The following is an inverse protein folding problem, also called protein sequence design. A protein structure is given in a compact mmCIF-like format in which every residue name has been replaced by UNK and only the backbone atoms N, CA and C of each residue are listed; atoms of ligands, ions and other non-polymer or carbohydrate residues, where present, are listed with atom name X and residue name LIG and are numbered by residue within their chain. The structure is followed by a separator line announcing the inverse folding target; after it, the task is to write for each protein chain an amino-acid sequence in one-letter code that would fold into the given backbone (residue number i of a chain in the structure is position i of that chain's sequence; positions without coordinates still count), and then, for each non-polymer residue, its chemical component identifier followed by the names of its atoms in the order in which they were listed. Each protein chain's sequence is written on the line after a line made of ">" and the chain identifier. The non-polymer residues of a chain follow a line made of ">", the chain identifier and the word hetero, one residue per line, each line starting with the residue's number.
data_IF_977671987718
#
_entry.id   IF_977671987718
#
_cell.length_a   1.000
_cell.length_b   1.000
_cell.length_c   1.000
_cell.angle_alpha   90.00
_cell.angle_beta   90.00
_cell.angle_gamma   90.00
#
_symmetry.space_group_name_H-M   'P 1'
#
loop_
_entity.id
_entity.type
_entity.pdbx_description
1 polymer ?
#
# COMPACT_ATOMS: atom_id res chain seq x y z
N UNK A 1 -31.29 -87.05 20.34
CA UNK A 1 -30.25 -86.18 19.62
C UNK A 1 -30.88 -84.90 19.31
N UNK A 2 -30.44 -83.81 19.89
CA UNK A 2 -30.64 -82.55 19.86
C UNK A 2 -30.15 -81.98 19.06
N UNK A 3 -31.20 -81.42 17.97
CA UNK A 3 -30.64 -80.72 16.70
C UNK A 3 -30.66 -79.22 17.05
N UNK A 4 -29.67 -78.39 17.27
CA UNK A 4 -29.25 -76.98 17.71
C UNK A 4 -29.18 -76.39 16.03
N UNK A 5 -30.41 -75.38 16.11
CA UNK A 5 -30.54 -74.51 14.78
C UNK A 5 -29.12 -73.20 15.13
N UNK A 6 -28.22 -73.16 14.85
CA UNK A 6 -27.02 -71.98 14.39
C UNK A 6 -27.69 -70.77 13.42
N UNK A 7 -28.37 -70.04 14.21
CA UNK A 7 -28.49 -68.58 13.37
C UNK A 7 -27.53 -67.94 13.20
N UNK A 8 -26.90 -67.84 12.20
CA UNK A 8 -25.65 -66.62 11.73
C UNK A 8 -26.66 -65.65 11.81
N UNK A 9 -25.82 -64.38 12.29
CA UNK A 9 -25.91 -62.98 12.46
C UNK A 9 -25.24 -62.36 11.25
N UNK A 10 -25.80 -62.30 10.10
CA UNK A 10 -24.80 -61.28 9.01
C UNK A 10 -24.74 -60.22 9.50
N UNK A 11 -23.32 -59.54 10.10
CA UNK A 11 -22.94 -57.92 10.09
C UNK A 11 -22.48 -57.67 9.16
N UNK A 12 -23.30 -56.53 8.26
CA UNK A 12 -22.64 -55.67 7.24
C UNK A 12 -21.11 -55.30 8.31
N UNK A 13 -20.16 -55.80 7.47
CA UNK A 13 -19.12 -54.71 7.56
C UNK A 13 -18.88 -53.50 6.79
N UNK A 14 -19.19 -52.63 7.34
CA UNK A 14 -19.45 -51.26 7.20
C UNK A 14 -17.77 -50.66 6.93
N UNK A 15 -17.46 -50.69 5.72
CA UNK A 15 -16.16 -50.24 5.35
C UNK A 15 -15.70 -48.82 5.64
N UNK A 16 -15.19 -48.26 6.75
CA UNK A 16 -14.51 -47.17 7.15
C UNK A 16 -14.37 -46.61 5.86
N UNK A 17 -15.47 -45.49 4.82
CA UNK A 17 -14.32 -44.41 4.25
C UNK A 17 -13.57 -43.49 4.24
N UNK A 18 -12.74 -43.92 4.02
CA UNK A 18 -11.84 -43.09 3.97
C UNK A 18 -11.69 -41.61 4.00
N UNK A 19 -11.34 -41.27 5.82
CA UNK A 19 -11.30 -39.89 6.32
C UNK A 19 -11.40 -38.83 4.82
N UNK A 20 -11.67 -37.85 4.39
CA UNK A 20 -11.25 -37.15 3.37
C UNK A 20 -9.31 -36.55 4.02
N UNK A 21 -8.72 -36.82 2.99
CA UNK A 21 -7.45 -36.48 4.05
C UNK A 21 -7.33 -35.22 4.17
N UNK A 22 -6.70 -34.58 4.82
CA UNK A 22 -6.83 -33.07 5.44
C UNK A 22 -5.92 -32.41 3.88
N UNK A 23 -5.89 -30.94 3.80
CA UNK A 23 -5.25 -30.47 2.53
C UNK A 23 -4.11 -30.63 3.07
N UNK A 24 -3.12 -30.17 2.38
CA UNK A 24 -1.71 -30.35 2.24
C UNK A 24 -1.10 -29.19 1.84
N UNK A 25 -0.23 -28.37 1.93
CA UNK A 25 0.57 -26.75 1.57
C UNK A 25 0.46 -26.91 0.17
N UNK A 26 0.53 -28.29 -0.77
CA UNK A 26 0.82 -28.38 -2.33
C UNK A 26 -0.55 -28.65 -2.85
N UNK A 27 -1.18 -28.05 -2.23
CA UNK A 27 -2.58 -27.25 -2.84
C UNK A 27 -2.58 -25.64 -3.19
N UNK A 28 -2.14 -25.58 -2.93
CA UNK A 28 -1.32 -24.01 -2.88
C UNK A 28 -0.51 -23.65 -4.34
N UNK A 29 0.21 -24.88 -4.34
CA UNK A 29 1.45 -24.81 -5.42
C UNK A 29 0.98 -25.33 -6.25
N UNK A 30 -0.19 -25.84 -7.10
CA UNK A 30 -0.74 -26.36 -7.76
C UNK A 30 -2.05 -25.12 -8.51
N UNK A 31 -1.70 -23.87 -7.85
CA UNK A 31 -2.74 -22.76 -8.25
C UNK A 31 -1.81 -21.78 -9.47
N UNK A 32 -0.56 -21.99 -8.92
CA UNK A 32 0.08 -21.25 -9.72
C UNK A 32 0.74 -21.64 -11.49
N UNK A 33 -0.06 -21.19 -12.14
CA UNK A 33 -0.05 -21.03 -13.13
C UNK A 33 -0.85 -20.07 -14.31
N UNK A 34 -0.16 -19.64 -15.67
CA UNK A 34 -0.91 -18.10 -16.04
C UNK A 34 -1.28 -18.66 -17.33
N UNK A 35 -2.72 -19.16 -16.76
CA UNK A 35 -3.74 -19.33 -17.95
C UNK A 35 -5.03 -18.07 -18.65
N UNK A 36 -5.08 -17.22 -17.55
CA UNK A 36 -5.55 -16.21 -17.77
C UNK A 36 -5.57 -14.66 -16.97
N UNK A 37 -5.07 -13.95 -17.41
CA UNK A 37 -4.68 -12.74 -16.36
C UNK A 37 -5.81 -12.29 -15.76
N UNK A 38 -5.83 -11.96 -14.69
CA UNK A 38 -6.73 -11.93 -13.51
C UNK A 38 -6.49 -10.06 -13.19
N UNK A 39 -7.35 -9.36 -13.19
CA UNK A 39 -7.69 -8.06 -12.69
C UNK A 39 -7.28 -8.02 -11.32
N UNK A 40 -6.43 -7.40 -10.58
CA UNK A 40 -6.91 -7.05 -9.04
C UNK A 40 -7.16 -5.59 -8.66
N UNK A 41 -7.97 -4.78 -8.46
CA UNK A 41 -9.09 -4.55 -8.10
C UNK A 41 -9.03 -3.26 -7.37
N UNK A 42 -9.15 -1.69 -7.44
CA UNK A 42 -9.19 -1.33 -5.92
C UNK A 42 -10.63 -1.77 -5.12
N UNK A 43 -10.57 -1.51 -4.12
CA UNK A 43 -11.76 -1.66 -3.27
C UNK A 43 -13.25 -1.03 -3.75
N UNK A 44 -13.11 0.11 -3.90
CA UNK A 44 -14.18 0.94 -4.59
C UNK A 44 -14.95 0.46 -5.71
N UNK A 45 -13.81 0.15 -6.90
CA UNK A 45 -14.46 -0.81 -7.86
C UNK A 45 -15.07 -1.86 -8.02
N UNK A 46 -14.67 -2.89 -6.60
CA UNK A 46 -15.64 -4.20 -6.27
C UNK A 46 -17.27 -3.62 -6.36
N UNK A 47 -17.81 -4.88 -6.27
CA UNK A 47 -19.46 -4.37 -6.63
C UNK A 47 -19.49 -4.94 -5.12
N UNK A 48 -20.33 -4.77 -4.91
CA UNK A 48 -21.01 -4.98 -3.27
C UNK A 48 -20.84 -6.80 -3.24
N UNK A 49 -21.29 -7.19 -3.84
CA UNK A 49 -21.46 -9.04 -4.01
C UNK A 49 -19.79 -9.29 -4.10
N UNK A 50 -19.28 -8.76 -4.78
CA UNK A 50 -17.74 -8.54 -4.89
C UNK A 50 -16.86 -8.74 -3.49
N UNK A 51 -17.10 -7.48 -2.83
CA UNK A 51 -16.60 -6.97 -1.28
C UNK A 51 -17.36 -8.26 -0.27
N UNK A 52 -18.12 -8.49 0.05
CA UNK A 52 -18.90 -9.22 0.29
C UNK A 52 -18.08 -10.92 0.39
N UNK A 53 -18.06 -11.48 -0.93
CA UNK A 53 -17.54 -12.44 -1.24
C UNK A 53 -16.17 -13.19 -0.73
N UNK A 54 -15.28 -11.58 -0.96
CA UNK A 54 -13.75 -11.45 -0.34
C UNK A 54 -13.49 -11.45 0.94
N UNK A 55 -14.52 -10.76 1.90
CA UNK A 55 -14.47 -10.74 2.92
C UNK A 55 -15.15 -12.46 3.72
N UNK A 56 -15.68 -12.74 2.90
CA UNK A 56 -16.68 -14.13 3.54
C UNK A 56 -15.46 -14.78 3.30
N UNK A 57 -14.83 -15.06 2.32
CA UNK A 57 -13.41 -15.86 1.70
C UNK A 57 -12.34 -15.81 3.11
N UNK A 58 -12.26 -14.51 3.32
CA UNK A 58 -10.79 -14.31 4.33
C UNK A 58 -11.21 -14.62 5.65
N UNK A 59 -12.50 -14.06 6.18
CA UNK A 59 -13.27 -15.64 7.55
C UNK A 59 -12.89 -17.01 7.41
N UNK A 60 -13.62 -17.46 5.97
CA UNK A 60 -13.55 -18.69 6.11
C UNK A 60 -12.04 -19.24 5.77
N UNK A 61 -10.91 -18.95 5.37
CA UNK A 61 -9.38 -18.56 6.02
C UNK A 61 -8.77 -19.18 7.41
N UNK A 62 -9.78 -17.64 8.49
CA UNK A 62 -9.51 -17.69 9.57
C UNK A 62 -9.93 -19.34 10.83
N UNK A 63 -10.97 -19.41 9.76
CA UNK A 63 -11.64 -20.78 10.05
C UNK A 63 -11.38 -22.32 9.39
N UNK A 64 -10.30 -21.84 8.61
CA UNK A 64 -9.72 -23.48 7.64
C UNK A 64 -8.35 -23.53 8.38
N UNK A 65 -8.23 -25.38 8.88
CA UNK A 65 -7.49 -25.73 9.76
C UNK A 65 -5.96 -25.30 9.26
N UNK A 66 -4.84 -25.37 9.70
CA UNK A 66 -3.63 -24.94 9.72
C UNK A 66 -3.28 -26.40 8.94
N UNK A 67 -2.62 -25.88 7.77
CA UNK A 67 -1.83 -26.38 6.96
C UNK A 67 -0.21 -26.94 7.30
N UNK A 68 0.25 -26.58 7.67
CA UNK A 68 1.68 -26.21 8.33
C UNK A 68 1.68 -27.26 9.53
N UNK A 69 0.58 -26.61 10.54
CA UNK A 69 0.74 -27.64 11.96
C UNK A 69 1.65 -27.37 13.01
N UNK A 70 2.10 -25.64 12.80
CA UNK A 70 2.79 -25.47 13.47
C UNK A 70 2.49 -25.09 14.82
N UNK A 71 2.87 -24.85 16.06
CA UNK A 71 2.91 -24.82 17.29
C UNK A 71 1.82 -23.32 17.42
N UNK A 72 0.77 -23.60 17.77
CA UNK A 72 0.20 -22.27 17.95
C UNK A 72 -1.02 -21.67 16.82
N UNK A 73 -0.30 -22.12 15.47
CA UNK A 73 -1.07 -21.85 14.58
C UNK A 73 -2.25 -23.16 14.28
N UNK A 74 -3.63 -22.11 14.49
CA UNK A 74 -5.19 -22.73 14.52
C UNK A 74 -5.63 -22.99 13.08
N UNK A 75 -5.22 -22.05 12.09
CA UNK A 75 -5.89 -21.85 10.95
C UNK A 75 -4.82 -21.59 9.73
N UNK A 76 -5.26 -21.78 8.35
CA UNK A 76 -4.27 -21.15 7.52
C UNK A 76 -3.71 -20.12 7.56
N UNK A 77 -5.15 -18.85 8.37
CA UNK A 77 -4.65 -17.73 8.61
C UNK A 77 -3.65 -17.34 9.27
N UNK A 78 -3.43 -18.05 10.36
CA UNK A 78 -2.89 -18.03 11.46
C UNK A 78 -1.04 -19.00 10.77
N UNK A 79 -1.11 -19.47 9.60
CA UNK A 79 -0.13 -19.62 8.73
C UNK A 79 0.72 -18.96 7.96
N UNK A 80 0.11 -17.70 7.89
CA UNK A 80 0.57 -16.38 7.03
C UNK A 80 1.30 -15.96 8.03
N UNK A 81 0.71 -15.56 9.14
CA UNK A 81 1.07 -15.02 9.89
C UNK A 81 2.53 -15.56 10.76
N UNK A 82 2.20 -16.69 11.17
CA UNK A 82 4.09 -17.53 11.06
C UNK A 82 4.99 -17.69 10.23
N UNK A 83 4.49 -17.46 8.48
CA UNK A 83 5.18 -17.25 7.72
C UNK A 83 6.31 -16.20 7.64
N UNK A 84 5.57 -15.50 8.03
CA UNK A 84 5.80 -13.68 8.00
C UNK A 84 6.79 -13.26 9.20
N UNK A 85 6.20 -13.86 10.06
CA UNK A 85 7.08 -13.55 11.60
C UNK A 85 8.66 -14.36 11.05
N UNK A 86 8.45 -15.63 10.69
CA UNK A 86 9.85 -16.28 10.82
C UNK A 86 10.64 -15.80 9.40
N UNK A 87 10.18 -15.01 8.32
CA UNK A 87 10.79 -14.46 7.35
C UNK A 87 10.96 -12.79 7.25
N UNK A 88 10.80 -12.27 8.66
CA UNK A 88 10.93 -10.75 8.93
C UNK A 88 12.56 -10.33 8.26
N UNK A 89 13.66 -11.01 9.19
CA UNK A 89 14.91 -10.59 9.02
C UNK A 89 15.38 -10.41 7.18
N UNK A 90 14.86 -11.44 6.60
CA UNK A 90 14.98 -11.59 5.26
C UNK A 90 13.79 -10.60 3.81
N UNK A 91 12.54 -10.38 4.49
CA UNK A 91 11.93 -9.70 3.73
C UNK A 91 11.48 -8.37 3.87
N UNK A 92 12.48 -7.69 5.21
CA UNK A 92 12.34 -6.32 5.33
C UNK A 92 13.54 -5.70 5.62
N UNK A 93 14.00 -4.83 5.25
CA UNK A 93 14.87 -3.79 5.12
C UNK A 93 15.99 -4.55 4.19
N UNK A 94 15.54 -5.52 3.09
CA UNK A 94 16.41 -6.14 1.92
C UNK A 94 15.85 -5.74 0.99
N UNK A 95 16.60 -6.14 -0.25
CA UNK A 95 16.52 -6.36 -1.66
C UNK A 95 15.31 -6.95 -1.87
N UNK A 96 15.20 -8.41 -0.99
CA UNK A 96 13.74 -8.92 -1.12
C UNK A 96 12.68 -8.72 -0.21
N UNK A 97 12.33 -7.38 0.13
CA UNK A 97 11.15 -6.76 0.55
C UNK A 97 9.70 -6.52 -1.11
N UNK A 98 10.12 -5.93 -1.31
CA UNK A 98 9.05 -6.33 -2.93
C UNK A 98 8.77 -7.43 -3.30
N UNK A 99 9.72 -8.59 -3.75
CA UNK A 99 9.70 -9.62 -4.28
C UNK A 99 9.35 -10.75 -3.73
N UNK A 100 9.70 -10.88 -2.31
CA UNK A 100 8.99 -11.91 -1.31
C UNK A 100 7.36 -11.78 -1.06
N UNK A 101 7.21 -10.35 -0.89
CA UNK A 101 5.42 -9.89 -0.82
C UNK A 101 4.63 -10.08 -1.85
N UNK A 102 5.27 -10.06 -3.06
CA UNK A 102 4.53 -10.20 -4.16
C UNK A 102 3.93 -11.78 -4.41
N UNK A 103 4.75 -12.48 -4.14
CA UNK A 103 4.88 -14.13 -4.00
C UNK A 103 4.00 -14.02 -2.85
N UNK A 104 3.62 -13.86 -1.35
CA UNK A 104 3.43 -13.87 -0.39
C UNK A 104 1.99 -13.55 -0.65
N UNK A 105 1.16 -12.57 -1.70
CA UNK A 105 0.21 -12.09 -1.51
C UNK A 105 -0.62 -13.03 -2.47
N UNK A 106 0.35 -13.62 -3.79
CA UNK A 106 0.01 -14.67 -4.27
C UNK A 106 -0.39 -15.83 -4.34
N UNK A 107 0.22 -16.30 -2.56
CA UNK A 107 -0.05 -17.38 -1.78
C UNK A 107 -1.40 -17.24 -1.81
N UNK A 108 -1.19 -16.07 -0.69
CA UNK A 108 -2.74 -15.55 0.10
C UNK A 108 -4.20 -16.04 -1.12
N UNK A 109 -3.80 -15.07 -2.15
CA UNK A 109 -5.00 -15.15 -3.39
C UNK A 109 -5.25 -16.21 -4.07
N UNK A 110 -4.41 -17.28 -3.84
CA UNK A 110 -4.76 -18.91 -4.35
C UNK A 110 -5.25 -19.73 -3.00
N UNK A 111 -4.63 -19.24 -2.02
CA UNK A 111 -5.52 -19.47 -0.81
C UNK A 111 -7.13 -19.46 -0.70
N UNK A 112 -7.54 -18.51 -0.99
CA UNK A 112 -8.79 -18.08 -0.84
C UNK A 112 -9.40 -18.68 -2.01
N UNK A 113 -8.98 -18.79 -2.85
CA UNK A 113 -9.32 -19.50 -4.37
C UNK A 113 -9.65 -21.08 -4.07
N UNK A 114 -8.20 -21.69 -3.42
CA UNK A 114 -8.66 -23.42 -3.21
C UNK A 114 -9.26 -23.50 -2.08
N UNK A 115 -9.32 -22.42 -1.59
CA UNK A 115 -9.57 -23.63 -0.10
C UNK A 115 -11.01 -22.79 0.59
N UNK A 116 -11.12 -21.69 -0.05
CA UNK A 116 -12.80 -20.87 0.71
C UNK A 116 -13.30 -20.31 -0.87
N UNK A 117 -13.01 -21.39 -1.89
CA UNK A 117 -13.81 -20.67 -3.53
C UNK A 117 -14.19 -19.60 -3.73
N UNK A 118 -13.15 -18.36 -3.37
CA UNK A 118 -13.34 -17.56 -3.75
C UNK A 118 -12.77 -17.33 -5.14
N UNK A 119 -13.62 -16.35 -6.40
CA UNK A 119 -13.50 -16.52 -7.49
C UNK A 119 -13.98 -14.99 -7.77
N UNK A 120 -13.82 -14.38 -6.83
CA UNK A 120 -13.62 -12.56 -7.41
C UNK A 120 -12.40 -12.05 -7.74
N UNK A 121 -11.96 -10.47 -8.27
CA UNK A 121 -11.22 -9.79 -7.95
C UNK A 121 -10.52 -9.63 -6.94
N UNK A 122 -8.93 -9.91 -6.45
CA UNK A 122 -8.42 -9.61 -4.88
C UNK A 122 -7.86 -8.28 -5.08
N UNK A 123 -8.55 -7.54 -3.88
CA UNK A 123 -8.81 -6.15 -3.69
C UNK A 123 -7.36 -5.86 -3.24
N UNK A 124 -7.00 -4.49 -3.70
CA UNK A 124 -6.15 -3.28 -3.15
C UNK A 124 -6.95 -1.81 -2.47
N UNK A 125 -6.36 -1.38 -1.44
CA UNK A 125 -6.44 -0.09 -1.09
C UNK A 125 -5.58 0.74 -1.58
N UNK A 126 -5.90 1.96 -2.32
CA UNK A 126 -5.64 2.95 -2.67
C UNK A 126 -5.70 3.98 -1.85
N UNK A 127 -4.53 3.84 -0.28
CA UNK A 127 -4.44 4.64 0.43
C UNK A 127 -4.11 6.48 -0.16
N UNK A 128 -3.21 6.32 -1.03
CA UNK A 128 -3.10 7.75 -1.91
C UNK A 128 -4.02 8.84 -1.88
N UNK A 129 -5.49 7.96 -2.28
CA UNK A 129 -6.32 8.40 -2.43
C UNK A 129 -7.34 9.45 -1.41
N UNK A 130 -6.95 8.34 -0.52
CA UNK A 130 -7.37 8.50 1.54
C UNK A 130 -7.01 9.26 2.19
N UNK A 131 -5.58 9.43 1.63
CA UNK A 131 -4.49 10.72 2.09
C UNK A 131 -5.25 12.09 3.13
N UNK A 132 -6.06 12.25 2.72
CA UNK A 132 -7.05 13.41 3.47
C UNK A 132 -7.55 13.24 4.30
N UNK A 133 -8.34 11.74 4.97
CA UNK A 133 -8.92 11.49 5.63
C UNK A 133 -9.35 10.20 5.94
N UNK A 134 -7.66 9.61 6.04
CA UNK A 134 -7.63 7.55 5.46
C UNK A 134 -8.78 7.02 6.64
N UNK A 135 -9.28 7.69 7.84
CA UNK A 135 -10.01 6.64 8.79
C UNK A 135 -11.76 7.19 7.81
N UNK A 136 -11.96 7.76 7.13
CA UNK A 136 -13.08 7.86 6.26
C UNK A 136 -13.26 6.57 5.34
N UNK A 137 -11.97 6.37 5.07
CA UNK A 137 -12.30 5.04 3.78
C UNK A 137 -13.39 4.14 3.99
N UNK A 138 -14.00 4.26 2.56
CA UNK A 138 -15.23 3.29 2.73
C UNK A 138 -14.62 1.91 3.35
N UNK A 139 -13.46 1.20 3.37
CA UNK A 139 -13.09 -0.12 3.33
C UNK A 139 -12.78 0.04 5.21
N UNK A 140 -12.80 1.01 5.55
CA UNK A 140 -13.04 1.10 7.02
C UNK A 140 -14.45 1.10 7.78
N UNK A 141 -15.50 1.00 6.65
CA UNK A 141 -16.66 1.84 7.43
C UNK A 141 -16.87 0.28 8.31
N UNK A 142 -17.82 0.35 9.20
CA UNK A 142 -18.71 -0.95 9.95
C UNK A 142 -19.18 -1.92 9.09
N UNK A 143 -19.23 -1.86 7.75
CA UNK A 143 -20.07 -2.80 7.21
C UNK A 143 -18.98 -3.78 6.74
N UNK A 144 -17.74 -2.98 6.34
CA UNK A 144 -16.58 -4.18 5.97
C UNK A 144 -15.33 -4.54 6.63
N UNK A 145 -14.37 -4.01 6.64
CA UNK A 145 -13.00 -4.11 7.58
C UNK A 145 -13.33 -3.51 8.92
N UNK A 146 -13.86 -2.35 9.24
CA UNK A 146 -14.02 -1.85 10.71
C UNK A 146 -13.09 -0.95 10.70
N UNK A 147 -13.35 0.01 11.92
CA UNK A 147 -13.07 1.21 12.16
C UNK A 147 -11.94 1.19 13.38
N UNK A 148 -11.12 2.24 13.60
CA UNK A 148 -10.79 2.21 15.02
C UNK A 148 -11.17 1.31 15.70
N UNK A 149 -10.45 0.78 16.69
CA UNK A 149 -10.05 -0.16 18.19
C UNK A 149 -11.29 0.67 19.28
N UNK A 150 -12.18 -0.03 20.09
CA UNK A 150 -12.29 0.82 21.64
C UNK A 150 -11.16 0.74 22.34
N UNK A 151 -10.63 2.07 23.22
CA UNK A 151 -10.26 2.01 24.29
C UNK A 151 -10.88 1.72 25.29
N UNK A 152 -12.37 1.51 25.55
CA UNK A 152 -12.69 0.90 26.36
C UNK A 152 -12.86 -1.09 26.34
N UNK A 153 -12.68 -1.34 25.73
CA UNK A 153 -11.89 -2.81 25.35
C UNK A 153 -10.65 -3.22 24.85
N UNK A 154 -9.82 -2.31 25.46
CA UNK A 154 -8.17 -2.57 24.88
C UNK A 154 -8.02 -2.10 23.67
N UNK A 155 -8.67 -1.61 22.76
CA UNK A 155 -8.55 -1.20 21.03
C UNK A 155 -8.99 -2.74 21.07
N UNK A 156 -9.32 -3.48 21.10
CA UNK A 156 -10.69 -4.73 20.28
C UNK A 156 -11.32 -3.72 19.19
N UNK A 157 -11.18 -4.36 17.93
CA UNK A 157 -11.98 -3.76 16.81
C UNK A 157 -13.41 -3.85 17.13
N UNK A 158 -14.27 -2.85 16.96
CA UNK A 158 -15.52 -3.45 17.33
C UNK A 158 -16.48 -3.53 16.54
N UNK A 159 -16.26 -3.21 14.99
CA UNK A 159 -17.04 -2.99 13.81
C UNK A 159 -16.63 -3.46 12.87
N UNK A 160 -17.34 -3.95 12.05
CA UNK A 160 -16.95 -4.58 10.99
C UNK A 160 -17.11 -6.24 10.75
N UNK A 161 -16.53 -6.92 9.38
CA UNK A 161 -16.70 -8.32 9.68
C UNK A 161 -16.12 -8.86 10.81
N UNK A 162 -14.93 -8.10 10.81
CA UNK A 162 -13.57 -9.27 11.81
C UNK A 162 -13.77 -8.73 13.43
N UNK A 163 -15.10 -7.88 13.70
CA UNK A 163 -15.14 -7.27 15.50
C UNK A 163 -14.74 -8.46 16.02
N UNK A 164 -15.12 -9.77 16.20
CA UNK A 164 -14.82 -10.69 17.06
C UNK A 164 -13.85 -11.61 16.85
N UNK A 165 -13.09 -11.44 15.87
CA UNK A 165 -11.63 -12.53 15.59
C UNK A 165 -10.49 -12.37 16.53
N UNK A 166 -9.63 -13.52 16.74
CA UNK A 166 -9.26 -13.54 17.58
C UNK A 166 -7.66 -14.00 16.51
N UNK A 167 -7.04 -13.26 17.14
CA UNK A 167 -5.63 -13.26 16.83
C UNK A 167 -4.80 -14.46 17.50
N UNK A 168 -3.84 -14.90 17.14
CA UNK A 168 -3.27 -16.29 17.66
C UNK A 168 -1.90 -15.65 18.11
N UNK A 169 -1.13 -14.79 17.47
CA UNK A 169 0.45 -14.46 17.79
C UNK A 169 0.29 -13.09 17.91
N UNK A 170 1.04 -12.44 18.81
CA UNK A 170 2.17 -13.51 19.70
C UNK A 170 2.08 -14.14 20.58
N UNK A 171 0.75 -13.47 21.17
CA UNK A 171 -0.22 -14.75 22.11
C UNK A 171 -1.65 -14.58 21.85
N UNK A 172 -3.09 -15.00 22.19
CA UNK A 172 -4.62 -15.17 21.81
C UNK A 172 -4.58 -13.88 22.22
N UNK A 173 -5.23 -12.86 21.28
CA UNK A 173 -6.16 -11.53 21.89
C UNK A 173 -7.22 -11.19 20.70
N UNK A 174 -7.80 -10.30 21.45
CA UNK A 174 -9.13 -9.69 20.10
C UNK A 174 -8.22 -9.20 18.82
N UNK A 175 -8.32 -8.71 17.82
CA UNK A 175 -8.44 -8.00 16.75
C UNK A 175 -8.26 -6.44 17.32
N UNK A 176 -6.38 -5.80 17.39
CA UNK A 176 -6.58 -4.63 17.68
C UNK A 176 -6.02 -3.63 16.42
N UNK A 177 -6.95 -2.18 16.56
CA UNK A 177 -6.77 -0.93 16.01
C UNK A 177 -6.75 -0.09 17.16
N UNK A 178 -5.63 0.86 16.38
CA UNK A 178 -4.99 2.24 17.03
C UNK A 178 -5.09 2.93 16.29
N UNK A 179 -5.65 3.77 15.41
CA UNK A 179 -5.83 5.14 14.60
C UNK A 179 -4.76 6.21 15.04
N UNK A 180 -3.64 6.40 14.78
CA UNK A 180 -2.85 7.32 14.84
C UNK A 180 -2.28 8.15 14.10
N UNK A 181 -1.90 9.33 14.32
CA UNK A 181 -0.67 10.49 13.31
C UNK A 181 0.24 10.30 13.74
N UNK A 182 1.11 8.66 14.11
CA UNK A 182 2.48 8.48 14.11
C UNK A 182 2.79 8.88 15.58
N UNK A 183 2.37 9.17 16.46
CA UNK A 183 2.52 9.35 17.34
C UNK A 183 1.69 8.47 18.49
N UNK A 184 2.20 8.72 19.83
CA UNK A 184 1.32 7.99 20.60
C UNK A 184 -0.35 8.69 20.73
N UNK A 185 -0.68 9.33 19.82
CA UNK A 185 -2.11 10.28 19.92
C UNK A 185 -2.83 9.49 19.02
N UNK A 186 -4.29 10.01 19.07
CA UNK A 186 -5.31 9.10 18.04
C UNK A 186 -4.86 10.57 16.84
N UNK A 187 -5.61 10.49 15.80
CA UNK A 187 -4.90 11.13 14.41
C UNK A 187 -5.09 11.12 13.32
N UNK A 188 -4.82 11.82 12.18
CA UNK A 188 -5.08 11.78 10.73
C UNK A 188 -4.56 10.42 10.36
N UNK A 189 -4.11 9.60 10.67
CA UNK A 189 -3.81 8.33 10.01
C UNK A 189 -2.15 8.31 9.34
N UNK A 190 -1.55 9.56 9.43
CA UNK A 190 -0.06 10.22 8.90
C UNK A 190 -0.69 10.14 7.70
N UNK A 191 -1.63 10.56 7.05
CA UNK A 191 -2.56 10.45 5.80
C UNK A 191 -1.54 11.78 5.00
N UNK A 192 -0.62 12.47 5.57
CA UNK A 192 -0.10 13.37 4.81
C UNK A 192 1.12 12.57 4.00
N UNK A 193 1.57 12.12 5.01
CA UNK A 193 3.05 10.85 4.18
C UNK A 193 2.52 9.60 3.74
N UNK A 194 1.49 9.89 2.90
CA UNK A 194 1.16 8.88 1.32
C UNK A 194 0.18 9.07 0.84
N UNK A 195 0.45 10.70 0.58
CA UNK A 195 -0.86 11.60 -0.77
C UNK A 195 0.04 11.31 -2.04
N UNK A 196 -0.81 11.60 -2.41
CA UNK A 196 -0.34 11.05 -4.45
C UNK A 196 1.31 12.06 -4.97
N UNK A 197 1.09 13.04 -3.99
CA UNK A 197 2.47 13.75 -4.18
C UNK A 197 3.45 12.90 -3.60
N UNK A 198 3.09 12.55 -2.71
CA UNK A 198 4.72 11.67 -2.02
C UNK A 198 4.60 10.51 -3.12
N UNK A 199 3.90 9.74 -3.76
CA UNK A 199 3.98 8.76 -4.58
C UNK A 199 4.79 9.29 -5.97
N UNK A 200 4.23 10.28 -6.44
CA UNK A 200 4.82 10.79 -7.35
C UNK A 200 6.71 11.19 -7.23
N UNK A 201 6.56 11.44 -6.08
CA UNK A 201 8.29 11.47 -5.85
C UNK A 201 9.13 10.01 -5.59
N UNK A 202 8.32 9.68 -5.41
CA UNK A 202 8.79 7.99 -4.70
C UNK A 202 9.16 7.03 -6.06
N UNK A 203 8.20 7.08 -7.06
CA UNK A 203 8.69 6.36 -8.42
C UNK A 203 9.03 6.87 -9.32
N UNK A 204 9.81 7.89 -9.06
CA UNK A 204 10.71 9.07 -9.61
C UNK A 204 12.50 8.36 -9.67
N UNK A 205 12.49 7.50 -8.47
CA UNK A 205 13.80 6.92 -8.16
C UNK A 205 14.26 6.01 -9.45
N UNK A 206 15.47 6.09 -9.58
CA UNK A 206 15.50 5.58 -11.12
C UNK A 206 16.94 4.32 -10.57
N UNK A 207 16.59 3.40 -9.09
CA UNK A 207 17.24 2.42 -9.12
C UNK A 207 16.33 1.17 -8.02
N UNK A 208 16.24 0.25 -8.73
CA UNK A 208 15.27 -0.04 -7.85
C UNK A 208 15.40 -0.12 -5.98
N UNK A 209 16.80 0.19 -5.48
CA UNK A 209 17.04 -0.18 -4.06
C UNK A 209 16.52 1.00 -3.63
N UNK A 210 16.73 2.08 -4.33
CA UNK A 210 16.34 3.64 -4.26
C UNK A 210 15.11 3.45 -3.67
N UNK A 211 14.44 3.21 -5.26
CA UNK A 211 12.64 3.05 -5.06
C UNK A 211 12.35 2.08 -3.98
N UNK A 212 12.83 0.66 -3.70
CA UNK A 212 12.48 -0.05 -2.69
C UNK A 212 12.60 0.74 -1.34
N UNK A 213 13.98 1.24 -0.81
CA UNK A 213 13.55 1.74 0.42
C UNK A 213 13.40 2.72 0.64
N UNK A 214 13.17 3.29 -0.54
CA UNK A 214 12.05 4.91 -0.14
C UNK A 214 10.29 4.19 0.34
N UNK A 215 10.04 3.49 -0.93
CA UNK A 215 8.97 2.82 -0.50
C UNK A 215 8.45 2.00 0.78
N UNK A 216 9.88 1.31 1.15
CA UNK A 216 9.35 0.40 2.26
C UNK A 216 9.47 1.54 3.68
N UNK A 217 10.59 2.45 3.65
CA UNK A 217 10.67 3.96 5.09
C UNK A 217 9.15 4.47 5.43
N UNK A 218 8.68 4.74 3.32
CA UNK A 218 7.73 6.02 3.20
C UNK A 218 6.81 5.21 2.35
N UNK A 219 5.59 4.76 1.67
CA UNK A 219 4.76 4.78 2.85
C UNK A 219 4.41 3.74 3.75
N UNK A 220 5.21 2.91 2.90
CA UNK A 220 4.85 1.37 3.69
C UNK A 220 4.94 1.55 5.30
N UNK A 221 6.21 1.69 6.02
CA UNK A 221 6.06 1.76 7.72
C UNK A 221 4.81 2.78 8.11
N UNK A 222 4.46 3.82 7.72
CA UNK A 222 3.58 4.98 7.99
C UNK A 222 2.43 4.75 8.25
N UNK A 223 1.99 3.49 6.83
CA UNK A 223 0.35 2.86 6.86
C UNK A 223 0.48 1.64 8.22
N UNK A 224 1.45 1.51 8.17
CA UNK A 224 1.59 -0.06 9.34
C UNK A 224 1.15 0.52 10.45
N UNK A 225 2.17 2.03 10.74
CA UNK A 225 1.96 2.50 12.16
C UNK A 225 1.15 3.45 12.38
N UNK A 226 0.00 4.12 11.42
CA UNK A 226 -0.97 4.83 11.78
C UNK A 226 -2.25 3.80 11.85
N UNK A 227 -2.38 2.23 11.88
CA UNK A 227 -3.17 1.67 12.34
C UNK A 227 -2.79 1.39 14.00
N UNK A 228 -2.00 1.44 13.89
CA UNK A 228 -1.51 0.98 15.61
C UNK A 228 -2.00 -0.58 15.75
N UNK A 229 -2.35 -0.66 16.86
CA UNK A 229 -2.66 -2.43 17.35
C UNK A 229 -1.77 -3.56 16.51
N UNK A 230 -2.41 -4.55 15.63
CA UNK A 230 -2.03 -5.52 15.18
C UNK A 230 -1.24 -5.23 13.95
N UNK A 231 -1.66 -4.22 13.21
CA UNK A 231 -1.10 -4.07 11.85
C UNK A 231 0.31 -2.63 11.85
N UNK A 232 0.46 -2.52 12.94
CA UNK A 232 1.69 -1.82 13.45
C UNK A 232 2.65 -2.80 14.03
N UNK A 233 2.54 -4.04 14.17
CA UNK A 233 3.54 -5.05 14.79
C UNK A 233 4.17 -5.36 13.60
N UNK A 234 5.76 -5.51 13.44
CA UNK A 234 6.71 -5.79 12.63
C UNK A 234 6.54 -7.43 11.91
N UNK A 235 6.37 -8.10 13.15
CA UNK A 235 6.41 -9.91 12.93
C UNK A 235 4.70 -9.99 12.62
N UNK A 236 3.81 -9.33 13.36
CA UNK A 236 2.59 -9.62 13.34
C UNK A 236 1.23 -9.05 12.91
N UNK A 237 2.07 -7.76 11.82
CA UNK A 237 1.11 -7.37 11.11
C UNK A 237 -0.20 -7.70 9.66
N UNK A 238 0.11 -9.44 9.97
CA UNK A 238 -0.89 -10.21 8.84
C UNK A 238 -2.17 -10.63 9.76
N UNK A 239 -1.66 -10.60 11.56
CA UNK A 239 -2.98 -10.69 11.96
C UNK A 239 -4.34 -9.76 11.48
N UNK A 240 -3.43 -8.32 11.19
CA UNK A 240 -5.00 -7.68 10.83
C UNK A 240 -5.20 -7.71 8.89
N UNK A 241 -6.41 -8.27 8.72
CA UNK A 241 -6.49 -8.46 7.38
C UNK A 241 -6.76 -7.26 6.28
N UNK A 242 -6.57 -6.28 6.78
CA UNK A 242 -5.68 -4.99 5.68
C UNK A 242 -4.52 -4.88 5.50
N UNK A 243 -3.73 -5.64 6.05
CA UNK A 243 -2.57 -6.11 5.42
C UNK A 243 -2.52 -6.31 4.08
N UNK A 244 -3.25 -7.39 4.12
CA UNK A 244 -3.09 -7.59 2.50
C UNK A 244 -3.93 -6.69 1.43
N UNK A 245 -4.73 -5.77 1.66
CA UNK A 245 -5.16 -4.59 0.64
C UNK A 245 -3.62 -3.68 0.37
N UNK A 246 -3.24 -3.25 1.89
CA UNK A 246 -2.39 -2.59 1.95
C UNK A 246 -0.85 -3.07 0.88
N UNK A 247 -0.20 -4.57 1.51
CA UNK A 247 0.85 -5.02 0.73
C UNK A 247 0.46 -4.79 -1.11
N UNK A 248 -1.10 -5.43 -1.42
CA UNK A 248 -1.33 -5.63 -2.46
C UNK A 248 -1.23 -4.20 -3.70
N UNK A 249 -1.76 -2.93 -2.73
CA UNK A 249 -1.29 -1.37 -3.65
C UNK A 249 0.76 -1.06 -3.50
N UNK A 250 1.14 -1.59 -2.47
CA UNK A 250 2.95 -1.84 -2.43
C UNK A 250 2.94 -2.30 -4.00
N UNK A 251 3.14 -3.41 -3.95
CA UNK A 251 2.79 -4.22 -4.95
C UNK A 251 2.95 -3.80 -6.63
N UNK A 252 1.44 -3.00 -6.60
CA UNK A 252 1.00 -1.76 -7.69
C UNK A 252 1.73 -1.21 -8.40
N UNK A 253 2.60 -0.47 -6.63
CA UNK A 253 3.27 0.77 -6.79
C UNK A 253 4.57 0.32 -8.05
N UNK A 254 4.94 -0.80 -7.38
CA UNK A 254 6.24 -1.57 -8.11
C UNK A 254 6.41 -2.18 -9.34
N UNK A 255 4.67 -2.49 -9.75
CA UNK A 255 4.07 -2.59 -11.53
C UNK A 255 4.13 -1.25 -12.11
N UNK A 256 3.76 0.04 -11.37
CA UNK A 256 3.75 0.75 -11.90
C UNK A 256 5.32 1.47 -12.36
N UNK A 257 5.93 1.46 -11.10
CA UNK A 257 7.51 1.85 -11.04
C UNK A 257 8.37 1.04 -12.78
N UNK A 258 7.93 -0.61 -12.64
CA UNK A 258 8.24 -1.13 -13.51
C UNK A 258 8.20 -1.25 -14.30
N UNK A 259 6.69 -0.08 -14.71
CA UNK A 259 6.64 0.53 -16.20
C UNK A 259 7.21 1.92 -16.82
N UNK A 260 7.45 2.96 -15.81
CA UNK A 260 8.03 4.15 -15.75
C UNK A 260 9.33 3.74 -15.86
N UNK A 261 9.81 2.80 -15.79
CA UNK A 261 11.60 2.42 -15.87
C UNK A 261 12.13 1.26 -16.82
N UNK A 262 11.70 0.95 -17.34
CA UNK A 262 11.32 -0.11 -18.83
C UNK A 262 13.51 -0.46 -18.47
N UNK A 263 13.75 0.20 -18.32
CA UNK A 263 15.65 -0.01 -18.61
C UNK A 263 16.30 -0.91 -17.27
N UNK A 264 15.07 -0.70 -16.36
CA UNK A 264 16.00 -0.82 -14.93
C UNK A 264 15.31 -1.72 -14.64
N UNK A 265 13.74 -1.95 -14.94
CA UNK A 265 12.86 -3.01 -14.07
C UNK A 265 13.62 -4.39 -13.59
N UNK A 266 14.38 -4.57 -14.37
CA UNK A 266 15.18 -6.05 -14.24
C UNK A 266 16.75 -5.81 -13.11
N UNK A 267 16.89 -4.83 -12.67
CA UNK A 267 17.89 -4.42 -12.62
C UNK A 267 17.97 -4.68 -10.60
N UNK A 268 18.25 -5.85 -10.07
CA UNK A 268 17.88 -6.44 -8.74
C UNK A 268 19.32 -5.86 -8.24
N UNK A 269 19.17 -5.07 -7.04
CA UNK A 269 20.50 -4.33 -6.31
C UNK A 269 20.30 -4.30 -4.76
N UNK A 270 20.91 -4.03 -3.65
CA UNK A 270 20.54 -3.72 -2.53
C UNK A 270 20.89 -4.80 -1.62
N UNK A 271 20.87 -4.90 -0.32
CA UNK A 271 21.38 -6.01 0.28
C UNK A 271 20.50 -7.14 0.83
N UNK A 272 21.21 -8.38 0.97
CA UNK A 272 20.52 -9.25 1.52
C UNK A 272 20.12 -9.32 2.69
N UNK A 273 20.52 -8.81 3.60
CA UNK A 273 20.82 -8.73 5.14
C UNK A 273 20.36 -7.49 6.05
N UNK A 274 20.02 -7.28 6.35
CA UNK A 274 19.28 -6.21 7.07
C UNK A 274 20.33 -5.39 8.17
N UNK A 275 20.94 -6.23 8.15
CA UNK A 275 22.37 -5.56 9.49
C UNK A 275 23.50 -5.03 8.63
N UNK A 276 23.32 -5.28 7.27
CA UNK A 276 24.46 -4.97 6.84
C UNK A 276 23.76 -3.96 5.47
N UNK A 277 23.19 -2.63 5.08
CA UNK A 277 22.02 -2.42 4.97
C UNK A 277 22.66 -1.70 3.55
N UNK A 278 24.26 -1.32 3.45
CA UNK A 278 25.24 -0.20 2.37
C UNK A 278 25.45 -1.89 1.21
N UNK A 279 25.21 -2.84 2.03
CA UNK A 279 25.79 -4.44 1.08
C UNK A 279 24.74 -3.76 -0.05
N UNK A 280 25.64 -4.39 -1.25
CA UNK A 280 25.26 -4.49 -2.98
C UNK A 280 25.01 -6.02 -2.99
N UNK A 281 24.85 -6.89 -2.38
CA UNK A 281 25.26 -8.01 -2.79
C UNK A 281 23.67 -8.99 -3.65
N UNK A 282 22.69 -8.37 -3.17
CA UNK A 282 21.21 -8.98 -3.89
C UNK A 282 21.54 -9.44 -5.37
N UNK A 283 20.73 -10.40 -5.82
CA UNK A 283 21.02 -11.03 -7.08
C UNK A 283 19.59 -11.95 -7.40
N UNK A 284 18.89 -11.30 -8.56
CA UNK A 284 18.02 -12.51 -9.20
C UNK A 284 17.82 -13.95 -8.64
N UNK A 285 19.24 -14.65 -8.54
CA UNK A 285 19.21 -16.05 -8.37
C UNK A 285 19.24 -16.56 -6.85
N UNK A 286 18.49 -15.04 -5.94
CA UNK A 286 18.29 -15.43 -4.45
C UNK A 286 17.01 -16.07 -4.19
N UNK A 287 17.15 -16.66 -3.18
CA UNK A 287 16.05 -17.50 -3.19
C UNK A 287 15.36 -17.56 -1.78
N UNK A 288 13.83 -17.43 -2.28
CA UNK A 288 13.47 -16.69 -1.06
C UNK A 288 12.30 -18.12 -0.35
N UNK A 289 12.34 -18.14 0.60
CA UNK A 289 11.44 -19.29 1.60
C UNK A 289 9.87 -18.66 2.27
N UNK A 290 9.23 -19.69 1.69
CA UNK A 290 7.83 -19.91 2.49
C UNK A 290 7.68 -20.61 3.50
N UNK A 291 8.57 -21.29 4.25
CA UNK A 291 8.25 -22.32 5.49
C UNK A 291 7.69 -23.61 5.38
N UNK A 292 7.77 -23.89 3.99
CA UNK A 292 6.70 -25.07 3.50
C UNK A 292 5.34 -25.08 3.70
N UNK A 293 4.99 -23.30 3.23
CA UNK A 293 3.29 -22.75 2.67
C UNK A 293 3.36 -23.54 1.28
N UNK A 294 4.77 -23.05 0.49
CA UNK A 294 4.94 -23.49 -0.96
C UNK A 294 6.20 -23.81 -1.06
N UNK A 295 6.96 -24.40 -2.37
CA UNK A 295 8.26 -24.48 -2.54
C UNK A 295 8.96 -23.15 -2.42
N UNK A 296 9.92 -22.87 -2.30
CA UNK A 296 11.10 -22.16 -2.42
C UNK A 296 11.51 -21.09 -3.69
N UNK A 297 10.80 -20.17 -4.23
CA UNK A 297 10.89 -19.00 -5.15
C UNK A 297 11.92 -18.36 -5.57
N UNK A 298 12.38 -18.45 -6.46
CA UNK A 298 13.77 -17.53 -7.23
C UNK A 298 13.16 -16.03 -7.55
N UNK A 299 14.00 -14.62 -7.08
CA UNK A 299 13.57 -13.47 -7.45
C UNK A 299 13.11 -13.15 -8.61
N UNK A 300 14.45 -14.08 -9.65
CA UNK A 300 14.04 -13.79 -10.59
C UNK A 300 12.78 -13.77 -11.49
N UNK A 301 11.71 -15.43 -10.97
CA UNK A 301 10.47 -15.50 -11.32
C UNK A 301 9.28 -14.14 -10.46
N UNK A 302 9.88 -12.82 -10.20
CA UNK A 302 8.48 -12.39 -9.33
C UNK A 302 8.35 -11.13 -10.36
N UNK A 303 9.14 -10.75 -11.38
CA UNK A 303 9.61 -9.45 -11.93
C UNK A 303 8.61 -9.62 -12.80
N UNK A 304 7.89 -10.17 -13.75
CA UNK A 304 6.25 -10.34 -14.66
C UNK A 304 5.31 -10.82 -13.84
N UNK A 305 4.57 -10.04 -13.50
CA UNK A 305 3.30 -10.07 -13.28
C UNK A 305 1.96 -11.15 -14.41
N UNK A 306 2.66 -10.20 -15.47
CA UNK A 306 1.69 -11.34 -16.71
C UNK A 306 2.41 -12.12 -17.22
N UNK A 307 2.94 -13.27 -16.71
CA UNK A 307 4.10 -14.22 -17.34
C UNK A 307 3.85 -15.02 -18.41
N UNK A 308 2.49 -15.11 -18.89
CA UNK A 308 2.14 -15.35 -19.91
C UNK A 308 1.84 -17.75 -19.94
N UNK A 309 1.53 -18.34 -20.46
CA UNK A 309 1.61 -19.89 -20.28
C UNK A 309 2.67 -20.60 -19.56
N UNK A 310 3.71 -19.72 -18.85
CA UNK A 310 4.97 -20.74 -18.65
C UNK A 310 5.27 -19.50 -17.05
N UNK A 311 4.35 -18.71 -17.11
CA UNK A 311 4.78 -17.50 -15.86
C UNK A 311 4.29 -18.02 -14.62
N UNK A 312 4.96 -18.08 -13.78
CA UNK A 312 4.37 -18.05 -12.30
C UNK A 312 3.14 -17.08 -11.64
N UNK A 313 3.33 -15.96 -12.31
CA UNK A 313 2.31 -14.97 -11.72
C UNK A 313 1.53 -14.84 -13.30
N UNK A 314 0.18 -14.54 -12.83
CA UNK A 314 -1.05 -14.00 -13.81
C UNK A 314 -1.98 -13.00 -13.75
N UNK A 315 -1.59 -11.85 -13.24
CA UNK A 315 -2.07 -10.42 -12.74
C UNK A 315 -1.60 -9.42 -13.45
N UNK A 316 -2.80 -8.37 -13.73
CA UNK A 316 -2.34 -6.98 -13.37
C UNK A 316 -3.17 -5.90 -13.06
N UNK A 317 -3.26 -4.79 -12.90
CA UNK A 317 -4.00 -4.01 -12.53
C UNK A 317 -5.49 -3.20 -12.84
N UNK A 318 -6.17 -2.91 -11.83
CA UNK A 318 -6.99 -1.63 -12.88
C UNK A 318 -6.47 -0.67 -12.96
N UNK A 319 -7.01 -0.04 -13.77
CA UNK A 319 -6.64 1.52 -14.13
C UNK A 319 -7.30 3.06 -13.55
N UNK A 320 -8.26 2.33 -13.16
CA UNK A 320 -9.86 3.06 -12.81
C UNK A 320 -9.89 4.10 -12.05
N UNK A 321 -8.93 3.43 -10.80
CA UNK A 321 -8.46 4.75 -10.29
C UNK A 321 -7.09 5.42 -10.30
N UNK A 322 -6.82 6.33 -11.35
CA UNK A 322 -5.81 6.71 -11.95
C UNK A 322 -5.70 8.46 -10.88
N UNK A 323 -4.25 8.79 -10.27
CA UNK A 323 -4.66 10.09 -9.73
C UNK A 323 -5.05 11.08 -11.11
N UNK A 324 -5.83 12.13 -10.53
CA UNK A 324 -6.54 12.74 -11.52
C UNK A 324 -5.64 13.94 -11.41
N UNK A 325 -4.60 13.64 -12.85
CA UNK A 325 -3.49 14.33 -13.72
C UNK A 325 -2.50 13.51 -13.62
N UNK A 326 -2.33 11.81 -13.84
CA UNK A 326 -1.25 11.62 -14.44
C UNK A 326 -2.46 11.99 -16.00
N UNK A 327 -1.82 12.82 -16.91
CA UNK A 327 -2.15 12.92 -17.87
C UNK A 327 -0.61 12.19 -18.59
N UNK A 328 -1.02 10.90 -18.42
CA UNK A 328 0.08 10.33 -19.46
C UNK A 328 -0.88 9.35 -20.37
N UNK A 329 -0.76 9.70 -22.23
CA UNK A 329 -1.31 8.67 -23.11
C UNK A 329 -0.50 7.63 -23.26
N UNK A 330 0.36 7.06 -22.74
CA UNK A 330 0.58 5.61 -22.25
C UNK A 330 0.11 4.89 -21.22
N UNK A 331 -1.13 5.17 -20.66
CA UNK A 331 -2.05 4.33 -19.71
C UNK A 331 -3.43 4.43 -20.12
N UNK A 332 -3.88 4.71 -21.69
CA UNK A 332 -4.78 4.91 -22.53
C UNK A 332 -4.54 3.92 -23.29
N UNK A 333 -3.53 2.91 -23.87
CA UNK A 333 -4.03 2.18 -24.94
C UNK A 333 -4.36 0.37 -24.00
N UNK A 334 -5.40 0.36 -24.58
CA UNK A 334 -6.28 -0.82 -24.61
C UNK A 334 -5.16 -1.91 -25.67
N UNK A 335 -5.42 -3.13 -25.91
CA UNK A 335 -4.56 -3.97 -26.58
C UNK A 335 -5.07 -3.65 -28.24
N UNK A 336 -3.72 -3.45 -29.22
CA UNK A 336 -4.63 -3.61 -30.30
C UNK A 336 -5.01 -4.44 -31.08
N UNK A 337 -6.14 -4.47 -31.43
CA UNK A 337 -6.90 -5.12 -32.81
C UNK A 337 -6.84 -4.74 -33.80
N UNK A 338 -6.27 -6.16 -34.60
CA UNK A 338 -5.56 -6.65 -35.81
C UNK A 338 -6.03 -6.47 -36.73
N UNK A 339 -6.94 -6.20 -37.12
CA UNK A 339 -8.36 -6.35 -38.00
C UNK A 339 -8.61 -4.91 -38.89
N UNK A 340 -7.85 -3.85 -39.09
CA UNK A 340 -8.04 -2.46 -39.96
C UNK A 340 -6.83 -2.40 -40.68
N UNK A 341 -6.98 -1.60 -41.68
CA UNK A 341 -5.98 -1.67 -42.53
C UNK A 341 -5.32 -0.53 -42.59
N UNK A 342 -3.63 -0.44 -42.90
CA UNK A 342 -3.30 0.79 -42.85
C UNK A 342 -3.14 2.09 -43.80
N UNK A 343 -3.07 3.17 -43.29
CA UNK A 343 -3.20 4.37 -44.39
C UNK A 343 -1.98 4.81 -44.84
N UNK A 344 -2.08 5.54 -45.94
CA UNK A 344 -0.79 5.79 -46.70
C UNK A 344 0.14 6.87 -46.20
N UNK A 345 1.43 6.27 -46.72
CA UNK A 345 2.63 7.46 -45.64
C UNK A 345 2.46 8.68 -46.02
N UNK A 346 2.35 9.82 -45.27
CA UNK A 346 2.66 10.94 -45.38
C UNK A 346 3.82 11.43 -46.00
N UNK A 347 4.26 12.33 -46.80
CA UNK A 347 5.20 13.05 -47.70
C UNK A 347 6.26 14.14 -46.63
N UNK A 348 7.05 13.98 -46.80
CA UNK A 348 8.90 14.44 -46.12
C UNK A 348 8.24 15.91 -46.01
N UNK A 349 8.14 16.73 -45.03
CA UNK A 349 8.38 18.05 -44.29
C UNK A 349 9.55 18.28 -43.20
N UNK A 350 9.83 19.01 -43.97
CA UNK A 350 11.75 20.02 -43.27
C UNK A 350 11.30 19.99 -41.69
N UNK A 351 12.59 20.16 -41.07
CA UNK A 351 12.72 19.99 -39.28
C UNK A 351 12.36 21.78 -38.96
N UNK A 352 11.60 22.15 -38.03
CA UNK A 352 11.20 23.28 -37.65
C UNK A 352 12.12 23.06 -36.35
N UNK A 353 12.66 24.47 -35.98
CA UNK A 353 13.22 24.60 -34.99
C UNK A 353 12.52 24.69 -33.65
N UNK A 354 12.88 25.10 -32.57
CA UNK A 354 12.26 25.04 -31.44
C UNK A 354 11.27 26.02 -30.91
N UNK A 355 10.37 26.11 -30.74
CA UNK A 355 9.48 27.44 -30.54
C UNK A 355 10.21 27.96 -29.06
N UNK A 356 10.39 28.57 -28.45
CA UNK A 356 10.47 29.65 -27.30
C UNK A 356 8.88 30.10 -26.84
N UNK A 357 8.29 29.66 -26.17
CA UNK A 357 7.30 30.16 -25.23
C UNK A 357 8.03 31.28 -24.30
N UNK A 358 8.16 32.72 -24.91
CA UNK A 358 7.98 33.60 -23.53
C UNK A 358 6.64 34.28 -23.98
N UNK A 359 6.07 34.45 -22.29
CA UNK A 359 5.14 35.38 -21.97
C UNK A 359 5.19 35.54 -20.36
N UNK A 360 5.98 37.03 -20.57
CA UNK A 360 5.47 37.53 -19.30
C UNK A 360 4.21 37.62 -18.88
N UNK A 361 3.48 37.60 -17.72
CA UNK A 361 2.19 38.42 -17.26
C UNK A 361 2.90 39.02 -15.71
N UNK A 362 2.43 39.83 -15.59
CA UNK A 362 3.22 40.77 -14.49
C UNK A 362 2.84 41.04 -13.14
N UNK A 363 2.46 40.36 -12.42
CA UNK A 363 1.36 40.71 -11.70
C UNK A 363 2.18 39.66 -10.27
N UNK A 364 3.28 41.04 -9.27
CA UNK A 364 3.79 40.15 -8.00
C UNK A 364 2.72 39.58 -7.13
N UNK A 365 2.91 38.37 -6.53
CA UNK A 365 2.39 38.10 -5.48
C UNK A 365 1.97 39.03 -4.40
N UNK A 366 0.94 38.46 -3.60
CA UNK A 366 0.88 39.25 -2.04
C UNK A 366 1.27 39.56 -1.14
N UNK A 367 2.13 40.20 -0.19
CA UNK A 367 2.21 39.33 0.90
C UNK A 367 0.43 39.17 1.52
N UNK A 368 0.96 38.28 2.38
CA UNK A 368 -0.38 37.35 3.85
C UNK A 368 0.05 39.32 4.53
N UNK A 369 -1.38 39.27 5.21
CA UNK A 369 -1.67 40.33 6.33
C UNK A 369 -0.89 39.65 7.60
N UNK A 370 0.24 40.19 8.24
CA UNK A 370 0.29 39.92 9.50
C UNK A 370 -0.58 39.53 10.67
N UNK A 371 -0.96 38.33 11.31
CA UNK A 371 -2.15 38.53 11.99
C UNK A 371 -1.54 39.18 13.38
N UNK A 372 -2.94 40.15 13.79
CA UNK A 372 -2.63 41.52 14.79
C UNK A 372 -2.04 40.77 15.96
N UNK A 373 -1.22 41.74 16.67
CA UNK A 373 -0.69 41.74 17.69
C UNK A 373 -1.67 41.69 19.48
N UNK A 374 -2.66 42.18 19.22
CA UNK A 374 -3.57 41.89 20.06
C UNK A 374 -4.45 41.05 19.63
N UNK A 375 -4.46 40.39 18.48
CA UNK A 375 -4.77 38.69 18.37
C UNK A 375 -3.45 37.40 18.97
N UNK A 376 -2.67 37.39 18.99
CA UNK A 376 -1.66 36.96 19.08
C UNK A 376 -1.29 37.16 20.45
N UNK A 377 -1.48 37.97 21.10
CA UNK A 377 -1.36 38.42 22.66
C UNK A 377 -2.45 37.51 23.37
N UNK A 378 -3.74 37.55 23.26
CA UNK A 378 -4.86 36.70 23.51
C UNK A 378 -4.72 34.99 23.60
N UNK A 379 -4.30 34.62 22.46
CA UNK A 379 -3.85 33.61 22.19
C UNK A 379 -2.81 32.49 22.60
N UNK A 380 -2.01 33.44 22.59
CA UNK A 380 -0.33 32.64 22.30
C UNK A 380 0.62 32.83 23.76
N UNK A 381 1.20 32.79 24.20
CA UNK A 381 2.45 33.40 25.31
C UNK A 381 3.66 34.09 24.59
N UNK A 382 4.32 34.44 24.75
CA UNK A 382 5.53 35.36 24.05
C UNK A 382 6.50 34.40 23.31
N UNK A 383 6.94 33.21 24.08
CA UNK A 383 7.46 32.64 22.97
C UNK A 383 7.45 31.98 21.76
N UNK A 384 5.76 31.59 21.96
CA UNK A 384 4.87 31.27 20.71
C UNK A 384 4.90 32.35 20.25
N UNK A 385 4.64 33.69 19.99
CA UNK A 385 4.31 34.76 19.54
C UNK A 385 5.40 35.08 19.00
N UNK A 386 6.62 34.99 19.27
CA UNK A 386 8.06 35.13 18.94
C UNK A 386 8.70 34.05 17.91
N UNK A 387 8.14 32.97 17.66
CA UNK A 387 7.74 31.95 16.83
C UNK A 387 7.17 32.45 15.05
N UNK A 388 5.45 32.49 15.86
CA UNK A 388 5.10 33.38 14.55
C UNK A 388 5.12 34.34 13.84
N UNK A 389 5.78 35.01 14.78
CA UNK A 389 6.55 36.59 14.06
C UNK A 389 7.08 36.16 12.82
N UNK A 390 7.94 35.13 13.60
CA UNK A 390 9.36 34.53 12.66
C UNK A 390 9.09 33.86 11.77
N UNK A 391 8.16 32.80 11.45
CA UNK A 391 7.25 32.22 10.42
C UNK A 391 6.70 33.68 8.93
N UNK A 392 6.22 34.42 9.83
CA UNK A 392 5.51 35.86 8.86
C UNK A 392 6.45 36.58 8.27
N UNK A 393 7.70 36.62 9.06
CA UNK A 393 8.88 37.34 9.04
C UNK A 393 9.62 36.54 7.00
N UNK A 394 9.49 34.98 7.18
CA UNK A 394 10.46 34.38 6.42
C UNK A 394 9.31 34.23 4.93
N UNK A 395 8.10 33.94 5.48
CA UNK A 395 7.01 34.30 4.18
C UNK A 395 7.21 35.28 3.60
N UNK A 396 7.32 36.72 4.24
CA UNK A 396 7.43 38.10 3.74
C UNK A 396 8.96 37.96 2.91
N UNK A 397 10.12 37.44 3.59
CA UNK A 397 11.13 37.16 2.39
C UNK A 397 10.83 36.35 1.40
N UNK A 398 10.03 35.46 1.25
CA UNK A 398 9.90 34.61 0.05
C UNK A 398 9.03 35.01 -0.90
N UNK A 399 8.54 36.11 -0.59
CA UNK A 399 7.46 36.58 -1.55
C UNK A 399 8.06 37.69 -1.87
N UNK A 400 9.17 38.14 -1.37
CA UNK A 400 9.65 39.37 -2.10
C UNK A 400 11.22 38.47 -3.10
N UNK A 401 11.37 37.62 -2.56
CA UNK A 401 12.43 36.61 -3.76
C UNK A 401 11.73 36.13 -4.84
N UNK A 402 10.64 35.89 -4.58
CA UNK A 402 9.62 34.78 -5.83
C UNK A 402 9.37 36.79 -6.73
N UNK A 403 8.84 37.71 -6.15
CA UNK A 403 8.56 38.86 -6.92
C UNK A 403 9.85 39.48 -7.60
N UNK A 404 11.01 39.01 -7.00
CA UNK A 404 12.16 39.46 -7.21
C UNK A 404 12.53 38.67 -8.73
N UNK A 405 12.49 37.68 -8.60
CA UNK A 405 13.44 36.54 -9.92
C UNK A 405 12.04 37.10 -11.04
N UNK A 406 10.42 37.32 -10.90
CA UNK A 406 9.91 37.43 -11.75
C UNK A 406 9.29 36.42 -12.95
N UNK A 407 9.30 35.36 -12.16
CA UNK A 407 9.07 33.90 -13.11
C UNK A 407 7.57 33.17 -11.77
N UNK A 408 6.64 34.06 -12.13
CA UNK A 408 5.01 33.26 -11.78
C UNK A 408 3.84 33.45 -12.82
N UNK A 409 3.22 32.47 -12.97
CA UNK A 409 2.20 31.78 -13.77
C UNK A 409 1.25 32.02 -13.52
N UNK A 410 -0.37 33.08 -13.38
CA UNK A 410 -1.60 32.44 -12.53
C UNK A 410 -2.29 31.97 -13.84
N UNK A 411 -3.21 30.90 -13.34
CA UNK A 411 -3.71 30.13 -14.16
C UNK A 411 -4.76 30.70 -13.41
N UNK A 412 -6.62 30.65 -14.55
CA UNK A 412 -7.58 30.77 -14.45
C UNK A 412 -8.38 30.33 -13.40
N UNK A 413 -7.54 28.95 -12.43
CA UNK A 413 -8.00 28.17 -11.39
C UNK A 413 -7.95 28.60 -10.23
N UNK A 414 -7.10 29.81 -10.11
CA UNK A 414 -6.61 30.03 -8.89
C UNK A 414 -5.07 28.91 -8.39
N UNK A 415 -4.86 27.95 -9.01
CA UNK A 415 -3.02 27.64 -8.76
C UNK A 415 -2.36 28.20 -9.05
N UNK A 416 -1.14 28.63 -8.75
CA UNK A 416 0.38 29.29 -8.71
C UNK A 416 1.21 28.00 -9.35
N UNK A 417 1.95 28.65 -10.15
CA UNK A 417 2.61 27.65 -10.61
C UNK A 417 4.16 28.93 -11.17
N UNK A 418 5.07 27.99 -10.78
CA UNK A 418 6.71 28.83 -11.03
C UNK A 418 7.57 27.60 -11.67
N UNK A 419 7.91 28.24 -12.92
CA UNK A 419 8.71 26.99 -13.56
C UNK A 419 10.27 27.48 -12.71
N UNK A 420 10.88 26.44 -12.71
CA UNK A 420 12.23 26.67 -12.21
C UNK A 420 13.44 25.40 -13.12
N UNK A 421 13.32 26.00 -14.02
CA UNK A 421 14.63 25.27 -14.66
C UNK A 421 16.21 26.89 -14.98
N UNK A 422 16.29 26.19 -13.44
CA UNK A 422 17.67 25.32 -12.89
C UNK A 422 18.18 25.29 -11.85
N UNK A 423 18.84 24.21 -11.47
CA UNK A 423 18.98 23.16 -10.54
C UNK A 423 20.27 23.17 -10.11
N UNK A 424 19.95 24.30 -8.67
CA UNK A 424 21.11 23.97 -7.35
C UNK A 424 20.92 24.81 -6.47
N UNK A 425 20.05 25.99 -6.43
CA UNK A 425 19.49 26.44 -4.83
C UNK A 425 18.45 26.42 -4.22
N UNK A 426 17.96 25.57 -4.69
CA UNK A 426 16.45 25.00 -4.28
C UNK A 426 16.45 24.27 -3.27
N UNK A 427 17.66 23.21 -3.11
CA UNK A 427 17.45 22.28 -2.12
C UNK A 427 17.87 22.48 -0.36
N UNK A 428 18.70 23.96 -0.75
CA UNK A 428 18.74 23.89 0.60
C UNK A 428 17.42 25.14 1.45
N UNK A 429 16.60 24.98 0.31
CA UNK A 429 15.59 26.35 0.58
C UNK A 429 14.34 25.10 0.64
N UNK A 430 13.91 23.95 0.94
CA UNK A 430 13.18 22.52 0.57
C UNK A 430 13.57 22.14 2.33
N UNK A 431 14.23 22.34 2.87
CA UNK A 431 14.68 22.09 4.38
C UNK A 431 14.03 23.18 5.54
N UNK A 432 14.72 24.27 4.90
CA UNK A 432 13.64 25.50 5.54
C UNK A 432 12.32 25.77 5.87
N UNK A 433 12.09 25.08 4.51
CA UNK A 433 10.22 25.18 4.69
C UNK A 433 9.62 24.21 5.45
N UNK A 434 10.21 23.21 5.68
CA UNK A 434 10.08 21.80 6.44
C UNK A 434 9.63 22.18 7.63
N UNK A 435 11.16 23.04 8.30
CA UNK A 435 11.07 23.77 9.97
C UNK A 435 9.92 24.58 10.10
N UNK A 436 9.41 25.26 8.84
CA UNK A 436 8.37 26.26 8.84
C UNK A 436 7.10 25.49 9.22
N UNK A 437 6.41 24.94 7.78
CA UNK A 437 5.47 23.42 8.59
C UNK A 437 5.44 23.31 9.67
N UNK A 438 6.30 22.77 10.23
CA UNK A 438 6.27 21.99 11.36
C UNK A 438 6.29 22.61 12.45
N UNK A 439 6.54 24.27 12.58
CA UNK A 439 6.25 25.21 13.68
C UNK A 439 4.95 25.69 13.94
N UNK A 440 3.79 25.30 12.59
CA UNK A 440 2.74 25.95 12.56
C UNK A 440 1.64 24.71 12.36
N UNK A 441 1.89 23.88 12.30
CA UNK A 441 0.74 22.60 12.65
C UNK A 441 1.15 22.15 13.78
N UNK A 442 2.32 21.84 14.85
CA UNK A 442 2.04 21.82 15.69
C UNK A 442 1.31 23.13 17.20
N UNK A 443 0.91 24.40 16.35
CA UNK A 443 0.50 25.04 17.16
C UNK A 443 -1.13 24.90 17.10
N UNK A 444 -1.35 25.18 16.14
CA UNK A 444 -2.95 24.58 15.31
C UNK A 444 -3.73 24.29 15.96
N UNK A 445 -2.71 22.32 15.84
CA UNK A 445 -3.56 21.60 17.05
C UNK A 445 -4.13 21.22 18.40
N UNK A 446 -3.95 22.67 19.25
CA UNK A 446 -4.41 22.97 20.43
C UNK A 446 -5.39 23.87 20.76
N UNK A 447 -5.93 24.41 19.65
CA UNK A 447 -7.09 25.36 19.58
C UNK A 447 -8.25 25.18 19.17
N UNK A 448 -8.52 23.45 19.16
CA UNK A 448 -10.19 23.10 19.21
C UNK A 448 -10.74 23.51 19.95
N UNK A 449 -11.69 24.35 20.11
CA UNK A 449 -13.09 25.03 20.38
C UNK A 449 -13.10 26.51 20.82
N UNK A 450 -14.15 26.40 19.22
CA UNK A 450 -14.62 28.07 19.01
C UNK A 450 -14.15 29.06 18.59
N UNK A 451 -13.58 28.80 16.95
CA UNK A 451 -14.06 29.91 16.62
C UNK A 451 -14.55 29.32 14.74
N UNK A 452 -15.31 30.98 14.80
CA UNK A 452 -15.90 30.69 13.28
C UNK A 452 -14.56 30.52 12.17
N UNK A 453 -15.15 30.23 10.71
CA UNK A 453 -14.63 30.44 9.51
C UNK A 453 -14.89 31.70 9.25
N UNK A 454 -13.63 32.58 8.79
CA UNK A 454 -13.69 33.31 7.74
C UNK A 454 -11.89 33.41 7.20
#
# INVERSE_FOLDING_TARGET
>A
MLLILLLTTFIPILLAQPSPQAPQPSILWSQFSCNTVKVRKEFRELTEQERVAYLSAVVCLRETPSLLRVPDSRSVYDDFVHVHMQNVPAAHNTAAFLPWHRIFLSIYEHALTALCNYTGPFPYWDWSYDSQSPHLSPLLSPTYFGGNGSPSSNYCLTTGVFANSTAVFPDPHCLQRQFRNGSETDGDMMGAQYSPIEMEWIVGHTTFDAFRRTLEAHPHNNVHNSFGGDLSGLSTSVNDPIFWLHHTNLDRWWVIWQKLHPDVNSTFTGNVDSDNPDANDASVRDVMRYYGMVPDVAVADTFLTEGGANGLLCYMYSTSIAPPNITDPLLQHPVPDDSLPSPRPPTRLLPRRPRTLHRRLTTPLKHHTPLPQTFLSKMYKPPQIAKIRSGETRIASFIDTINSLGWVSYAADGIWSVDACEFGEVQQWREGARGVLEGVVGVVGRVGEGVDEE
#
